data_IF_424189926183
#
_entry.id   IF_424189926183
#
_cell.length_a   1.000
_cell.length_b   1.000
_cell.length_c   1.000
_cell.angle_alpha   90.00
_cell.angle_beta   90.00
_cell.angle_gamma   90.00
#
_symmetry.space_group_name_H-M   'P 1'
#
loop_
_entity.id
_entity.type
_entity.pdbx_description
1 polymer ?
#
# COMPACT_ATOMS: atom_id res chain seq x y z
N UNK A 1 -47.31 29.72 -25.39
CA UNK A 1 -46.57 28.89 -25.86
C UNK A 1 -45.02 29.37 -25.00
N UNK A 2 -44.83 28.65 -24.12
CA UNK A 2 -45.02 27.25 -23.69
C UNK A 2 -43.09 26.95 -24.39
N UNK A 3 -42.33 26.76 -23.96
CA UNK A 3 -41.74 25.79 -22.77
C UNK A 3 -40.40 26.15 -22.58
N UNK A 4 -40.25 25.91 -21.13
CA UNK A 4 -38.65 26.31 -20.88
C UNK A 4 -38.92 25.11 -18.90
N UNK A 5 -37.69 24.58 -18.49
CA UNK A 5 -37.19 23.75 -17.75
C UNK A 5 -38.10 22.91 -17.36
N UNK A 6 -37.61 21.70 -16.90
CA UNK A 6 -37.07 20.51 -16.12
C UNK A 6 -36.42 19.33 -16.70
N UNK A 7 -34.77 19.42 -16.36
CA UNK A 7 -34.00 18.37 -17.08
C UNK A 7 -32.94 18.43 -15.00
N UNK A 8 -33.45 17.80 -14.82
CA UNK A 8 -32.49 17.75 -14.02
C UNK A 8 -32.85 16.74 -12.88
N UNK A 9 -31.48 15.62 -12.71
CA UNK A 9 -31.55 14.42 -11.85
C UNK A 9 -31.94 12.77 -12.88
N UNK A 10 -30.61 12.78 -13.67
CA UNK A 10 -30.52 11.42 -13.79
C UNK A 10 -29.19 10.97 -14.23
N UNK A 11 -28.35 11.46 -13.25
CA UNK A 11 -26.71 10.39 -13.47
C UNK A 11 -25.99 9.87 -12.75
N UNK A 12 -27.12 9.69 -11.54
CA UNK A 12 -25.87 8.39 -10.17
C UNK A 12 -26.20 7.05 -9.88
N UNK A 13 -27.29 6.92 -10.66
CA UNK A 13 -27.49 5.42 -10.87
C UNK A 13 -26.82 4.51 -11.62
N UNK A 14 -26.20 4.91 -12.25
CA UNK A 14 -25.43 3.81 -13.57
C UNK A 14 -23.67 3.60 -12.96
N UNK A 15 -23.50 3.94 -12.17
CA UNK A 15 -22.27 3.16 -11.02
C UNK A 15 -22.48 2.22 -10.28
N UNK A 16 -23.83 2.09 -9.73
CA UNK A 16 -24.08 1.19 -8.55
C UNK A 16 -24.88 -0.38 -9.31
N UNK A 17 -25.32 -0.18 -10.44
CA UNK A 17 -25.61 -1.32 -11.01
C UNK A 17 -24.57 -2.29 -11.96
N UNK A 18 -23.24 -1.61 -12.05
CA UNK A 18 -22.38 -2.81 -12.60
C UNK A 18 -21.56 -3.46 -11.18
N UNK A 19 -21.70 -3.20 -10.27
CA UNK A 19 -20.91 -3.99 -9.10
C UNK A 19 -22.02 -5.37 -9.37
N UNK A 20 -23.48 -5.26 -9.57
CA UNK A 20 -24.10 -6.46 -8.93
C UNK A 20 -23.61 -7.36 -9.91
N UNK A 21 -23.52 -7.14 -11.58
CA UNK A 21 -23.59 -8.26 -12.32
C UNK A 21 -22.44 -9.02 -12.38
N UNK A 22 -21.23 -8.98 -12.00
CA UNK A 22 -19.73 -9.65 -11.75
C UNK A 22 -19.27 -10.13 -10.93
N UNK A 23 -20.19 -10.52 -9.87
CA UNK A 23 -20.51 -11.45 -8.63
C UNK A 23 -21.34 -13.00 -9.39
N UNK A 24 -20.98 -13.43 -10.06
CA UNK A 24 -21.72 -15.05 -10.67
C UNK A 24 -21.67 -15.75 -8.49
N UNK A 25 -23.05 -15.31 -8.15
CA UNK A 25 -23.39 -15.98 -7.18
C UNK A 25 -23.66 -17.72 -7.38
N UNK A 26 -22.53 -18.35 -7.28
CA UNK A 26 -22.67 -19.59 -7.59
C UNK A 26 -24.17 -20.14 -6.68
N UNK A 27 -25.32 -20.80 -7.35
CA UNK A 27 -26.58 -21.17 -6.83
C UNK A 27 -26.61 -21.87 -5.63
N UNK A 28 -24.70 -22.82 -4.91
CA UNK A 28 -24.56 -23.77 -4.09
C UNK A 28 -23.44 -23.31 -4.10
N UNK A 29 -23.29 -22.42 -2.46
CA UNK A 29 -21.57 -22.46 -2.13
C UNK A 29 -21.56 -23.01 -0.75
N UNK A 30 -20.27 -23.92 -0.98
CA UNK A 30 -19.93 -24.39 0.56
C UNK A 30 -19.54 -23.12 1.46
N UNK A 31 -19.88 -23.12 3.09
CA UNK A 31 -19.62 -22.55 4.09
C UNK A 31 -18.84 -23.48 5.16
N UNK A 32 -17.58 -22.46 5.30
CA UNK A 32 -16.60 -23.01 5.83
C UNK A 32 -17.28 -22.38 7.21
N UNK A 33 -17.69 -21.37 7.40
CA UNK A 33 -18.04 -20.67 8.92
C UNK A 33 -19.30 -21.45 9.47
N UNK A 34 -19.96 -21.81 9.07
CA UNK A 34 -21.64 -22.90 9.63
C UNK A 34 -20.08 -23.99 9.72
N UNK A 35 -19.19 -24.70 9.21
CA UNK A 35 -18.55 -26.06 9.37
C UNK A 35 -17.78 -26.57 10.64
N UNK A 36 -16.76 -25.42 10.32
CA UNK A 36 -15.72 -24.68 11.10
C UNK A 36 -16.07 -24.06 12.47
N UNK A 37 -16.39 -22.78 12.17
CA UNK A 37 -16.92 -21.98 13.61
C UNK A 37 -18.09 -22.40 14.08
N UNK A 38 -19.58 -22.47 13.67
CA UNK A 38 -20.76 -22.35 14.08
C UNK A 38 -20.98 -23.56 14.99
N UNK A 39 -20.29 -24.91 14.01
CA UNK A 39 -20.27 -26.23 14.49
C UNK A 39 -19.04 -27.00 15.11
N UNK A 40 -17.93 -26.29 15.22
CA UNK A 40 -17.04 -26.78 15.80
C UNK A 40 -16.42 -27.80 15.21
N UNK A 41 -16.00 -28.20 13.93
CA UNK A 41 -15.74 -29.30 13.47
C UNK A 41 -14.32 -29.17 12.91
N UNK A 42 -13.15 -30.33 13.43
CA UNK A 42 -11.83 -29.95 12.69
C UNK A 42 -11.63 -29.49 11.22
N UNK A 43 -10.38 -28.94 10.70
CA UNK A 43 -10.32 -29.41 9.33
C UNK A 43 -9.88 -30.50 8.81
N UNK A 44 -9.50 -31.70 9.61
CA UNK A 44 -8.79 -33.08 9.13
C UNK A 44 -10.55 -33.93 8.98
N UNK A 45 -11.51 -33.24 9.77
CA UNK A 45 -12.79 -34.09 9.85
C UNK A 45 -13.36 -34.27 8.06
N UNK A 46 -13.12 -33.38 7.79
CA UNK A 46 -13.53 -33.01 5.79
C UNK A 46 -12.48 -33.60 5.34
N UNK A 47 -10.72 -32.75 5.66
CA UNK A 47 -10.00 -32.86 4.60
C UNK A 47 -8.54 -33.97 5.38
N UNK A 48 -9.41 -35.35 5.29
CA UNK A 48 -8.51 -36.55 5.77
C UNK A 48 -7.50 -36.43 5.68
N UNK A 49 -6.90 -36.13 4.61
CA UNK A 49 -5.55 -36.37 3.94
C UNK A 49 -4.56 -35.48 4.22
N UNK A 50 -5.02 -34.39 4.46
CA UNK A 50 -4.31 -33.29 4.95
C UNK A 50 -3.08 -33.37 5.62
N UNK A 51 -3.07 -34.31 6.34
CA UNK A 51 -2.10 -34.43 7.38
C UNK A 51 -1.03 -35.64 7.12
N UNK A 52 -1.49 -36.52 6.30
CA UNK A 52 -1.16 -37.57 5.79
C UNK A 52 -0.35 -37.94 4.72
N UNK A 53 -0.63 -37.02 3.89
CA UNK A 53 -0.01 -37.12 2.20
C UNK A 53 -0.14 -35.95 2.00
N UNK A 54 0.87 -35.55 0.48
CA UNK A 54 1.17 -34.11 0.11
C UNK A 54 -0.24 -33.63 -0.67
N UNK A 55 -1.91 -34.13 -0.94
CA UNK A 55 -2.69 -34.15 -1.54
C UNK A 55 -3.63 -33.84 -0.19
N UNK A 56 -4.19 -32.68 -0.41
CA UNK A 56 -5.31 -32.87 1.30
C UNK A 56 -6.65 -33.38 1.11
N UNK A 57 -6.46 -33.47 -0.28
CA UNK A 57 -7.97 -34.45 -0.88
C UNK A 57 -9.31 -33.62 -0.19
N UNK A 58 -10.28 -33.92 -1.74
CA UNK A 58 -11.49 -33.02 -1.38
C UNK A 58 -12.52 -34.01 -0.41
N UNK A 59 -13.24 -33.59 0.28
CA UNK A 59 -13.96 -34.20 0.76
C UNK A 59 -15.14 -35.15 -0.30
N UNK A 60 -14.87 -36.63 0.25
CA UNK A 60 -16.08 -37.32 -0.93
C UNK A 60 -17.71 -37.20 -0.17
N UNK A 61 -18.91 -37.23 -1.06
CA UNK A 61 -20.09 -37.16 0.05
C UNK A 61 -20.18 -37.86 0.81
N UNK A 62 -19.73 -39.00 0.95
CA UNK A 62 -20.07 -39.85 1.91
C UNK A 62 -19.90 -38.90 3.08
N UNK A 63 -18.62 -38.76 3.00
CA UNK A 63 -18.60 -37.81 4.66
C UNK A 63 -19.74 -36.96 4.49
N UNK A 64 -20.18 -36.25 3.71
CA UNK A 64 -21.43 -35.24 4.19
C UNK A 64 -22.12 -35.75 4.77
N UNK A 65 -22.68 -36.96 4.00
CA UNK A 65 -23.81 -37.77 4.50
C UNK A 65 -23.83 -38.27 6.22
N UNK A 66 -22.68 -38.70 7.13
CA UNK A 66 -22.45 -38.99 8.18
C UNK A 66 -23.60 -37.84 9.07
N UNK A 67 -23.80 -36.39 8.73
CA UNK A 67 -24.81 -35.76 9.34
C UNK A 67 -25.95 -35.37 8.65
N UNK A 68 -25.60 -35.38 7.31
CA UNK A 68 -26.76 -34.77 6.15
C UNK A 68 -27.54 -35.90 6.29
N UNK A 69 -28.05 -37.35 6.79
CA UNK A 69 -28.75 -37.72 6.28
C UNK A 69 -29.55 -37.26 7.35
N UNK A 70 -29.91 -36.96 8.62
CA UNK A 70 -30.38 -36.46 9.50
C UNK A 70 -30.95 -35.06 9.37
N UNK A 71 -29.72 -34.31 8.91
CA UNK A 71 -30.10 -32.27 8.87
C UNK A 71 -31.28 -32.60 7.97
N UNK A 72 -30.52 -32.83 6.71
CA UNK A 72 -31.34 -32.44 4.98
C UNK A 72 -32.80 -33.45 5.33
N UNK A 73 -33.02 -34.30 6.04
CA UNK A 73 -34.21 -34.85 6.18
C UNK A 73 -35.62 -33.80 6.10
N UNK A 74 -35.58 -32.69 6.85
CA UNK A 74 -36.24 -31.86 6.69
C UNK A 74 -36.29 -30.77 5.43
N UNK A 75 -34.86 -30.72 4.81
CA UNK A 75 -34.92 -29.76 3.80
C UNK A 75 -35.81 -29.55 2.48
N UNK A 76 -36.12 -29.39 2.05
CA UNK A 76 -36.10 -29.50 0.34
C UNK A 76 -35.17 -30.31 -0.28
N UNK A 77 -35.77 -30.89 -1.37
CA UNK A 77 -34.74 -32.17 -2.08
C UNK A 77 -34.33 -31.39 -2.83
N UNK A 78 -34.19 -30.11 -3.10
CA UNK A 78 -33.34 -29.28 -3.93
C UNK A 78 -32.44 -28.62 -2.92
N UNK A 79 -32.37 -28.66 -2.01
CA UNK A 79 -31.40 -28.39 -0.75
C UNK A 79 -30.75 -29.11 -0.28
N UNK A 80 -31.15 -30.47 -0.32
CA UNK A 80 -30.17 -32.01 0.01
C UNK A 80 -28.76 -31.74 -0.31
N UNK A 81 -27.86 -32.25 0.36
CA UNK A 81 -26.47 -32.04 -0.29
C UNK A 81 -26.44 -33.19 -1.00
N UNK A 82 -26.79 -34.18 -0.55
CA UNK A 82 -27.06 -35.77 -1.55
C UNK A 82 -27.45 -35.47 -2.92
N UNK A 83 -28.03 -34.27 -3.50
CA UNK A 83 -28.87 -34.19 -4.61
C UNK A 83 -27.76 -33.01 -5.05
N UNK A 84 -26.76 -32.43 -4.81
CA UNK A 84 -25.65 -31.58 -5.32
C UNK A 84 -24.66 -32.32 -6.01
N UNK A 85 -24.74 -33.30 -5.80
CA UNK A 85 -23.41 -34.30 -6.18
C UNK A 85 -23.53 -35.10 -7.10
N UNK A 86 -24.82 -35.81 -7.18
CA UNK A 86 -25.88 -36.63 -8.27
C UNK A 86 -25.98 -36.20 -9.59
N UNK A 87 -25.60 -34.80 -9.88
CA UNK A 87 -25.91 -34.07 -11.47
C UNK A 87 -24.59 -32.99 -11.56
N UNK A 88 -23.56 -33.35 -10.69
CA UNK A 88 -22.29 -32.35 -10.97
C UNK A 88 -22.93 -30.85 -10.19
N UNK A 89 -24.35 -30.71 -9.69
CA UNK A 89 -24.39 -28.99 -9.55
C UNK A 89 -23.54 -28.39 -8.26
N UNK A 90 -23.46 -29.21 -7.75
CA UNK A 90 -21.63 -28.64 -7.25
C UNK A 90 -20.44 -28.65 -7.49
N UNK A 91 -19.69 -28.18 -8.40
CA UNK A 91 -18.33 -28.33 -8.70
C UNK A 91 -17.87 -27.66 -7.94
N UNK A 92 -16.84 -28.09 -6.58
CA UNK A 92 -15.40 -27.79 -6.34
C UNK A 92 -14.77 -27.05 -7.12
N UNK A 93 -14.48 -25.80 -7.14
CA UNK A 93 -13.46 -25.19 -7.98
C UNK A 93 -12.72 -24.60 -7.12
N UNK A 94 -11.57 -24.86 -7.40
CA UNK A 94 -10.10 -24.92 -6.53
C UNK A 94 -10.01 -23.79 -6.62
N UNK A 95 -9.79 -22.81 -6.04
CA UNK A 95 -9.65 -21.42 -5.80
C UNK A 95 -7.92 -20.89 -6.02
N UNK A 96 -7.39 -21.96 -5.01
CA UNK A 96 -5.77 -21.66 -4.71
C UNK A 96 -5.10 -22.83 -5.64
N UNK A 97 -4.43 -22.70 -6.67
CA UNK A 97 -3.72 -23.63 -7.15
C UNK A 97 -2.56 -23.15 -7.72
N UNK A 98 -1.50 -23.66 -6.39
CA UNK A 98 0.23 -23.44 -6.81
C UNK A 98 0.42 -24.07 -8.53
N UNK A 99 1.19 -23.22 -9.20
CA UNK A 99 1.00 -23.67 -10.45
C UNK A 99 2.64 -25.06 -10.00
N UNK A 100 2.53 -25.23 -11.10
CA UNK A 100 3.78 -26.77 -11.20
C UNK A 100 5.15 -26.64 -11.35
N UNK A 101 5.79 -25.22 -11.17
CA UNK A 101 6.74 -25.07 -10.81
C UNK A 101 7.15 -24.89 -9.21
N UNK A 102 6.13 -24.90 -8.53
CA UNK A 102 6.03 -25.23 -6.79
C UNK A 102 6.40 -26.36 -6.69
N UNK A 103 7.01 -26.54 -5.55
CA UNK A 103 7.20 -27.74 -4.73
C UNK A 103 6.68 -27.64 -3.42
N UNK A 104 5.73 -28.79 -2.95
CA UNK A 104 4.61 -28.22 -1.43
C UNK A 104 4.65 -29.49 -1.51
N UNK A 105 4.63 -29.83 -0.19
CA UNK A 105 4.03 -31.00 0.92
C UNK A 105 3.53 -30.81 1.67
N UNK A 106 2.10 -30.91 1.58
CA UNK A 106 1.11 -31.03 2.98
C UNK A 106 1.79 -31.88 4.08
N UNK A 107 2.25 -32.92 4.10
CA UNK A 107 2.35 -33.72 5.22
C UNK A 107 4.01 -33.67 5.39
N UNK A 108 4.19 -33.00 4.84
CA UNK A 108 6.06 -32.44 5.53
C UNK A 108 5.39 -31.30 6.33
N UNK A 109 4.91 -30.66 6.34
CA UNK A 109 4.39 -29.07 6.98
C UNK A 109 3.66 -29.62 8.02
N UNK A 110 2.67 -30.48 7.86
CA UNK A 110 1.73 -30.86 8.89
C UNK A 110 2.13 -31.75 10.20
N UNK A 111 3.54 -32.22 9.80
CA UNK A 111 4.23 -32.93 10.42
C UNK A 111 4.68 -32.19 11.47
N UNK A 112 5.09 -30.86 11.29
CA UNK A 112 5.71 -29.84 12.17
C UNK A 112 4.62 -29.20 13.15
N UNK A 113 3.38 -30.01 12.86
CA UNK A 113 2.48 -29.19 14.02
C UNK A 113 2.10 -28.00 13.49
N UNK A 114 2.03 -27.65 12.29
CA UNK A 114 1.64 -26.15 11.93
C UNK A 114 0.50 -26.43 11.90
N UNK A 115 -0.36 -24.71 12.28
CA UNK A 115 -2.06 -25.01 12.02
C UNK A 115 -2.25 -24.36 10.59
N UNK A 116 -3.74 -25.19 10.43
CA UNK A 116 -3.96 -24.81 9.09
C UNK A 116 -4.02 -23.35 8.72
N UNK A 117 -4.45 -22.66 9.73
CA UNK A 117 -4.84 -20.95 9.56
C UNK A 117 -3.59 -20.42 9.61
N UNK A 118 -2.26 -20.85 9.55
CA UNK A 118 -1.09 -20.23 9.18
C UNK A 118 -1.07 -19.85 7.80
N UNK A 119 -1.55 -21.09 6.73
CA UNK A 119 -1.55 -20.46 5.46
C UNK A 119 -3.10 -20.38 4.78
N UNK A 120 -3.84 -21.02 4.67
CA UNK A 120 -5.46 -20.62 4.79
C UNK A 120 -5.86 -19.65 5.92
N UNK A 121 -5.63 -18.46 5.87
CA UNK A 121 -6.10 -17.83 6.83
C UNK A 121 -7.22 -17.19 6.56
N UNK A 122 -8.06 -17.66 7.49
CA UNK A 122 -9.64 -16.37 7.57
C UNK A 122 -10.77 -17.88 6.81
N UNK A 123 -10.19 -18.79 6.20
CA UNK A 123 -10.78 -19.87 5.73
C UNK A 123 -12.17 -20.33 6.97
N UNK A 124 -11.88 -20.42 7.78
CA UNK A 124 -12.96 -20.70 9.10
C UNK A 124 -14.13 -20.45 9.44
N UNK A 125 -14.07 -18.55 8.60
CA UNK A 125 -15.21 -17.64 8.58
C UNK A 125 -15.52 -17.28 7.05
N UNK A 126 -14.96 -17.59 5.85
CA UNK A 126 -15.58 -18.39 4.47
C UNK A 126 -16.86 -18.93 4.68
N UNK A 127 -18.15 -17.78 4.01
CA UNK A 127 -19.19 -18.60 3.58
C UNK A 127 -19.31 -18.49 2.63
N UNK A 128 -18.32 -18.84 1.51
CA UNK A 128 -18.06 -19.02 0.43
C UNK A 128 -16.45 -18.71 0.19
N UNK A 129 -15.48 -19.68 -0.61
CA UNK A 129 -13.91 -19.50 -0.32
C UNK A 129 -14.02 -18.46 -1.17
N UNK A 130 -13.12 -17.51 -1.11
CA UNK A 130 -12.79 -15.80 -2.20
C UNK A 130 -11.42 -15.99 -2.74
N UNK A 131 -11.05 -15.15 -3.57
CA UNK A 131 -9.80 -15.42 -4.34
C UNK A 131 -9.21 -14.58 -3.13
N UNK A 132 -8.95 -14.30 -2.48
CA UNK A 132 -8.32 -13.38 -1.31
C UNK A 132 -7.74 -14.86 -0.26
N UNK A 133 -8.58 -15.54 -0.25
CA UNK A 133 -7.74 -16.72 0.66
C UNK A 133 -6.82 -17.44 0.02
N UNK A 134 -6.67 -17.49 -1.51
CA UNK A 134 -5.52 -17.90 -2.11
C UNK A 134 -3.97 -17.67 -1.14
N UNK A 135 -3.29 -18.50 -0.85
CA UNK A 135 -2.17 -18.48 -0.78
C UNK A 135 -0.81 -17.78 -1.54
N UNK A 136 -0.29 -17.21 -1.12
CA UNK A 136 0.76 -16.66 -1.83
C UNK A 136 2.00 -16.98 -1.45
N UNK A 137 3.29 -16.40 -2.36
CA UNK A 137 4.70 -16.56 -2.33
C UNK A 137 5.14 -15.81 -0.99
N UNK A 138 4.60 -14.78 -0.36
CA UNK A 138 4.80 -14.14 0.94
C UNK A 138 4.16 -14.94 2.01
N UNK A 139 2.97 -15.19 1.85
CA UNK A 139 2.79 -16.39 3.28
C UNK A 139 4.33 -17.45 3.46
N UNK A 140 4.84 -18.01 2.39
CA UNK A 140 5.68 -19.08 2.26
C UNK A 140 6.84 -17.95 3.24
N UNK A 141 7.18 -17.26 2.45
CA UNK A 141 8.59 -16.74 2.73
C UNK A 141 8.39 -15.88 4.26
N UNK A 142 7.33 -15.40 4.64
CA UNK A 142 7.21 -14.95 5.97
C UNK A 142 7.53 -15.97 6.61
N UNK A 143 7.00 -17.35 6.99
CA UNK A 143 7.09 -18.59 7.46
C UNK A 143 8.09 -18.86 7.91
N UNK A 144 8.84 -19.22 6.62
CA UNK A 144 10.39 -19.73 6.56
C UNK A 144 11.34 -18.71 7.43
N UNK A 145 11.12 -17.53 6.98
CA UNK A 145 12.22 -16.41 7.72
C UNK A 145 11.70 -16.29 8.91
N UNK A 146 10.58 -16.73 9.45
CA UNK A 146 10.18 -16.09 11.05
C UNK A 146 10.96 -17.86 12.06
N UNK A 147 11.02 -18.93 11.55
CA UNK A 147 11.32 -20.46 11.50
C UNK A 147 12.78 -20.46 10.91
N UNK A 148 13.46 -19.21 10.28
CA UNK A 148 15.24 -19.69 10.42
C UNK A 148 15.31 -20.93 9.56
N UNK A 149 14.29 -21.03 8.22
CA UNK A 149 14.39 -21.56 7.12
C UNK A 149 14.93 -20.94 5.97
N UNK A 150 15.55 -21.35 5.05
CA UNK A 150 16.07 -20.95 3.50
C UNK A 150 14.84 -20.64 2.75
N UNK A 151 15.17 -19.55 2.49
CA UNK A 151 13.62 -18.78 1.34
C UNK A 151 14.76 -19.12 0.31
N UNK A 152 15.38 -19.41 -0.27
CA UNK A 152 16.05 -19.73 -1.60
C UNK A 152 15.05 -20.53 -2.48
N UNK A 153 14.96 -20.09 -3.75
CA UNK A 153 14.07 -19.94 -4.29
C UNK A 153 14.19 -21.77 -4.90
N UNK A 154 14.89 -22.30 -4.98
CA UNK A 154 15.17 -23.70 -5.15
C UNK A 154 14.65 -24.58 -3.86
N UNK A 155 14.12 -23.86 -2.99
CA UNK A 155 13.46 -24.56 -1.78
C UNK A 155 11.79 -24.92 -2.33
N UNK A 156 11.37 -23.84 -2.88
CA UNK A 156 10.10 -24.25 -3.28
C UNK A 156 9.88 -24.31 -4.84
N UNK A 157 10.90 -23.37 -5.73
CA UNK A 157 10.47 -24.15 -7.10
C UNK A 157 11.63 -24.71 -7.90
N UNK A 158 11.15 -25.99 -8.92
CA UNK A 158 11.80 -27.00 -9.20
C UNK A 158 12.36 -25.88 -10.16
N UNK A 159 12.26 -24.98 -11.21
CA UNK A 159 12.58 -24.18 -12.28
C UNK A 159 11.87 -23.02 -11.79
N UNK A 160 12.77 -21.68 -11.75
CA UNK A 160 11.86 -20.38 -12.02
C UNK A 160 11.91 -19.73 -13.15
N UNK A 161 10.44 -20.35 -13.58
CA UNK A 161 10.10 -19.76 -15.27
C UNK A 161 10.39 -18.05 -15.33
N UNK A 162 10.99 -17.77 -16.75
CA UNK A 162 11.64 -16.65 -17.09
C UNK A 162 10.53 -16.46 -18.07
N UNK A 163 9.93 -17.69 -18.76
CA UNK A 163 9.06 -17.18 -19.79
C UNK A 163 7.17 -16.88 -19.37
N UNK A 164 7.05 -16.82 -18.22
CA UNK A 164 5.18 -16.77 -18.01
C UNK A 164 5.70 -15.84 -16.69
N UNK A 165 5.21 -14.41 -16.95
CA UNK A 165 5.14 -13.48 -15.91
C UNK A 165 3.70 -13.92 -14.93
N UNK A 166 4.17 -13.48 -13.61
CA UNK A 166 2.71 -13.78 -13.07
C UNK A 166 1.52 -12.83 -13.32
N UNK A 167 1.05 -13.23 -12.57
CA UNK A 167 -0.74 -12.54 -12.74
C UNK A 167 -0.54 -11.24 -12.74
N UNK A 168 0.08 -10.50 -11.82
CA UNK A 168 0.44 -8.94 -11.36
C UNK A 168 0.94 -8.45 -12.91
N UNK A 169 1.54 -9.64 -13.93
CA UNK A 169 1.74 -8.71 -15.29
C UNK A 169 1.00 -8.81 -16.47
N UNK A 170 -0.61 -8.78 -15.89
CA UNK A 170 -1.77 -9.34 -16.91
C UNK A 170 -1.59 -7.89 -18.28
N UNK A 171 -2.10 -7.88 -19.39
CA UNK A 171 -2.36 -7.21 -20.48
C UNK A 171 -2.14 -5.73 -20.03
N UNK A 172 -2.63 -4.91 -18.87
CA UNK A 172 -2.65 -3.64 -18.44
C UNK A 172 -1.49 -3.23 -17.17
N UNK A 173 -0.61 -4.28 -16.87
CA UNK A 173 0.49 -4.26 -16.03
C UNK A 173 1.11 -2.61 -16.28
N UNK A 174 1.76 -2.18 -17.09
CA UNK A 174 2.01 -0.74 -17.23
C UNK A 174 1.27 0.53 -17.08
N UNK A 175 0.50 0.27 -17.29
CA UNK A 175 -0.77 1.31 -16.35
C UNK A 175 -1.34 1.48 -15.24
N UNK A 176 -1.20 0.03 -14.44
CA UNK A 176 -1.89 -0.27 -13.49
C UNK A 176 -0.65 -0.32 -11.95
N UNK A 177 0.61 -1.12 -12.43
CA UNK A 177 1.56 -1.54 -11.31
C UNK A 177 1.96 -0.26 -10.39
N UNK A 178 2.00 0.61 -11.09
CA UNK A 178 2.24 1.88 -9.67
C UNK A 178 1.20 2.28 -8.61
N UNK A 179 -0.37 2.05 -9.63
CA UNK A 179 -0.60 1.84 -8.00
C UNK A 179 -1.12 0.62 -7.18
N UNK A 180 -0.92 -0.21 -7.64
CA UNK A 180 -1.09 -1.44 -7.19
C UNK A 180 0.26 -1.81 -6.44
N UNK A 181 1.01 -1.50 -6.52
CA UNK A 181 2.86 -1.15 -5.76
C UNK A 181 2.95 0.01 -4.49
N UNK A 182 1.62 0.43 -4.71
CA UNK A 182 1.67 0.80 -3.46
C UNK A 182 0.19 0.39 -2.44
N UNK A 183 -0.36 0.08 -3.20
CA UNK A 183 -1.35 -0.78 -2.48
C UNK A 183 -1.33 -1.55 -1.45
N UNK A 184 -1.81 -1.85 0.00
CA UNK A 184 -1.62 -2.47 1.05
C UNK A 184 -2.34 -3.65 1.20
N UNK A 185 -3.24 -3.47 0.19
CA UNK A 185 -4.44 -4.56 0.03
C UNK A 185 -4.04 -5.99 -0.28
N UNK A 186 -4.04 -6.83 0.48
CA UNK A 186 -3.55 -8.44 0.24
C UNK A 186 -3.97 -8.82 -0.65
N UNK A 187 -4.89 -8.48 -1.96
CA UNK A 187 -6.09 -8.91 -3.08
C UNK A 187 -5.33 -7.95 -4.11
N UNK A 188 -4.45 -6.78 -4.05
CA UNK A 188 -4.15 -6.58 -5.31
C UNK A 188 -2.47 -6.19 -4.89
N UNK A 189 -1.82 -6.34 -3.66
CA UNK A 189 -0.25 -5.85 -3.43
C UNK A 189 0.51 -7.02 -4.47
N UNK A 190 1.16 -6.27 -5.03
CA UNK A 190 1.93 -7.19 -5.84
C UNK A 190 3.78 -6.81 -5.08
N UNK A 191 3.94 -7.68 -4.95
CA UNK A 191 5.38 -7.65 -4.31
C UNK A 191 6.14 -8.66 -5.19
N UNK A 192 6.22 -7.28 -5.98
CA UNK A 192 7.50 -7.23 -7.14
C UNK A 192 8.85 -7.15 -6.43
N UNK A 193 9.58 -7.11 -5.34
CA UNK A 193 10.78 -7.12 -4.73
C UNK A 193 11.26 -8.27 -4.66
N UNK A 194 10.15 -9.89 -4.49
CA UNK A 194 10.13 -10.93 -4.54
C UNK A 194 11.05 -11.62 -5.27
N UNK A 195 10.58 -11.08 -6.67
CA UNK A 195 11.84 -11.86 -8.13
C UNK A 195 12.28 -10.70 -9.12
N UNK A 196 12.66 -9.32 -8.61
CA UNK A 196 13.08 -8.05 -9.05
C UNK A 196 13.32 -7.44 -7.80
N UNK A 197 14.94 -6.61 -8.40
CA UNK A 197 15.69 -5.99 -7.57
C UNK A 197 15.28 -4.06 -7.76
N UNK A 198 15.88 -3.34 -7.12
CA UNK A 198 15.19 -2.11 -7.25
C UNK A 198 16.00 -1.14 -8.65
N UNK A 199 17.00 -2.31 -9.00
CA UNK A 199 17.39 -1.65 -10.67
C UNK A 199 16.56 -2.20 -11.29
N UNK A 200 16.32 -2.92 -11.21
CA UNK A 200 14.56 -3.08 -12.67
C UNK A 200 13.81 -2.25 -12.56
N UNK A 201 12.87 -1.71 -11.17
CA UNK A 201 12.53 -0.07 -11.15
C UNK A 201 12.96 0.76 -11.80
N UNK A 202 14.06 0.94 -11.49
CA UNK A 202 15.00 2.33 -11.90
C UNK A 202 15.95 1.89 -13.52
N UNK A 203 15.85 0.92 -13.84
CA UNK A 203 15.91 0.65 -15.54
C UNK A 203 14.74 0.98 -16.35
N UNK A 204 14.17 0.50 -15.81
CA UNK A 204 12.31 0.76 -16.98
C UNK A 204 12.37 2.42 -16.66
N UNK A 205 11.76 3.04 -15.58
CA UNK A 205 12.07 4.17 -15.46
C UNK A 205 12.10 5.31 -15.61
N UNK A 206 14.06 4.58 -16.25
CA UNK A 206 14.68 5.88 -17.14
C UNK A 206 14.59 6.03 -18.08
N UNK A 207 13.59 4.87 -19.04
CA UNK A 207 13.24 5.26 -20.58
C UNK A 207 11.96 5.26 -20.36
N UNK A 208 10.97 5.27 -19.49
CA UNK A 208 9.55 4.99 -19.25
C UNK A 208 9.05 5.89 -17.88
N UNK A 209 9.25 7.22 -17.91
CA UNK A 209 9.17 7.64 -17.03
C UNK A 209 7.25 7.59 -15.98
N UNK A 210 7.08 7.53 -14.91
CA UNK A 210 5.64 7.12 -14.52
C UNK A 210 5.08 8.49 -14.65
N UNK A 211 3.35 7.87 -14.88
CA UNK A 211 2.42 8.91 -15.49
C UNK A 211 2.49 10.06 -14.75
N UNK A 212 2.96 9.77 -12.90
CA UNK A 212 2.72 10.67 -12.66
C UNK A 212 3.81 11.73 -12.55
N UNK A 213 4.89 11.45 -13.29
CA UNK A 213 5.90 12.47 -13.55
C UNK A 213 5.86 13.52 -14.65
N UNK A 214 4.48 13.94 -15.03
CA UNK A 214 4.43 15.10 -16.13
C UNK A 214 4.64 16.42 -15.61
N UNK A 215 4.60 17.53 -16.53
CA UNK A 215 5.03 18.62 -16.50
C UNK A 215 3.86 19.09 -15.44
N UNK A 216 3.14 18.95 -15.43
CA UNK A 216 1.85 19.27 -14.66
C UNK A 216 2.35 18.78 -13.46
N UNK A 217 2.80 17.99 -12.79
CA UNK A 217 3.30 17.31 -11.44
C UNK A 217 4.83 17.77 -11.10
N UNK A 218 5.37 18.34 -12.57
CA UNK A 218 6.79 18.87 -12.01
C UNK A 218 6.96 20.11 -11.35
N UNK A 219 5.35 20.92 -11.78
CA UNK A 219 5.06 22.28 -12.06
C UNK A 219 4.07 22.85 -10.98
N UNK A 220 3.17 21.80 -10.48
CA UNK A 220 2.05 22.53 -9.91
C UNK A 220 1.34 21.52 -8.89
N UNK A 221 1.81 20.36 -9.00
CA UNK A 221 1.02 19.31 -7.89
C UNK A 221 1.68 18.52 -6.95
N UNK A 222 3.14 18.31 -7.50
CA UNK A 222 4.09 17.69 -6.62
C UNK A 222 4.38 18.11 -4.59
N UNK A 223 4.24 19.31 -4.91
CA UNK A 223 4.57 20.19 -3.81
C UNK A 223 2.83 19.42 -2.89
N UNK A 224 1.90 19.32 -3.77
CA UNK A 224 0.69 19.41 -2.87
C UNK A 224 0.52 18.02 -2.46
N UNK A 225 1.25 17.21 -3.07
CA UNK A 225 1.03 15.93 -3.14
C UNK A 225 2.29 15.52 -1.76
N UNK A 226 3.22 16.00 -1.95
CA UNK A 226 4.05 15.82 -0.79
C UNK A 226 3.51 15.95 0.45
N UNK A 227 2.66 17.27 0.97
CA UNK A 227 2.38 17.44 1.61
C UNK A 227 1.13 16.24 2.45
N UNK A 228 0.46 16.22 1.07
CA UNK A 228 -0.76 14.66 1.94
C UNK A 228 -0.16 13.98 1.90
N UNK A 229 0.80 13.37 1.28
CA UNK A 229 1.07 12.07 1.98
C UNK A 229 2.56 11.70 0.78
N UNK A 230 3.56 12.14 1.78
CA UNK A 230 5.25 11.76 1.24
C UNK A 230 5.42 10.86 1.62
N UNK A 231 5.01 9.16 2.39
CA UNK A 231 5.09 8.11 2.00
C UNK A 231 5.23 7.22 0.64
N UNK A 232 3.58 7.89 0.31
CA UNK A 232 3.65 7.36 -1.27
C UNK A 232 4.32 7.57 -2.55
N UNK A 233 5.45 8.49 -1.91
CA UNK A 233 6.57 8.54 -2.37
C UNK A 233 7.84 7.99 -2.48
N UNK A 234 7.97 7.66 -1.51
CA UNK A 234 8.97 6.56 -0.61
C UNK A 234 8.48 4.92 -1.13
N UNK A 235 7.35 4.33 -1.61
CA UNK A 235 7.51 3.27 -2.53
C UNK A 235 8.50 3.48 -3.92
N UNK A 236 8.76 4.31 -4.55
CA UNK A 236 9.87 4.63 -5.14
C UNK A 236 10.85 5.50 -5.82
N UNK A 237 10.84 6.44 -4.09
CA UNK A 237 12.25 7.04 -4.06
C UNK A 237 12.72 7.47 -2.61
N UNK A 238 13.67 7.09 -2.91
CA UNK A 238 14.20 7.25 -1.20
C UNK A 238 14.32 8.59 -0.90
N UNK A 239 14.36 8.90 0.45
CA UNK A 239 14.04 9.97 1.14
C UNK A 239 15.53 11.07 0.45
N UNK A 240 16.21 10.83 0.18
CA UNK A 240 17.69 12.07 -0.49
C UNK A 240 17.10 12.45 -1.97
N UNK A 241 16.35 11.59 -2.51
CA UNK A 241 15.93 12.13 -3.85
C UNK A 241 15.09 13.65 -3.92
N UNK A 242 14.76 13.79 -2.83
CA UNK A 242 14.20 15.14 -2.56
C UNK A 242 15.09 16.21 -2.58
N UNK A 243 16.30 16.24 -1.70
CA UNK A 243 17.28 17.45 -1.28
C UNK A 243 18.17 17.11 -2.41
N UNK A 244 18.06 16.40 -3.31
CA UNK A 244 19.02 16.25 -4.43
C UNK A 244 18.55 17.30 -5.24
N UNK A 245 17.26 16.75 -5.84
CA UNK A 245 16.44 17.64 -6.71
C UNK A 245 16.32 19.04 -6.54
N UNK A 246 16.29 19.33 -5.34
CA UNK A 246 16.12 20.77 -4.88
C UNK A 246 17.05 21.43 -4.10
N UNK A 247 18.50 21.05 -4.45
CA UNK A 247 19.73 21.60 -4.39
C UNK A 247 19.88 22.12 -5.59
N UNK A 248 19.59 21.41 -6.72
CA UNK A 248 19.49 22.32 -8.16
C UNK A 248 18.85 22.88 -8.33
N UNK A 249 16.96 22.49 -7.92
CA UNK A 249 15.91 23.52 -8.79
C UNK A 249 15.07 23.64 -7.59
N UNK A 250 15.51 25.44 -7.42
CA UNK A 250 14.38 26.12 -6.79
C UNK A 250 12.89 25.64 -6.62
N UNK A 251 12.12 25.71 -5.56
CA UNK A 251 10.69 25.40 -5.45
C UNK A 251 10.19 26.46 -6.12
N UNK A 252 8.84 26.32 -7.11
CA UNK A 252 8.23 27.60 -7.67
C UNK A 252 7.64 28.24 -6.46
N UNK A 253 7.22 28.02 -5.58
CA UNK A 253 6.72 29.37 -4.93
C UNK A 253 7.69 30.13 -4.06
N UNK A 254 8.85 30.00 -4.62
CA UNK A 254 9.82 31.03 -4.32
C UNK A 254 9.58 32.20 -5.51
N UNK A 255 8.45 32.81 -6.07
CA UNK A 255 8.56 33.57 -6.83
C UNK A 255 8.54 35.11 -6.65
N UNK A 256 9.62 35.99 -7.02
CA UNK A 256 9.16 37.91 -6.55
C UNK A 256 10.63 37.75 -5.84
N UNK A 257 11.37 38.16 -6.06
CA UNK A 257 12.65 38.94 -5.27
C UNK A 257 13.03 38.41 -3.54
N UNK A 258 13.58 37.31 -3.90
CA UNK A 258 14.19 36.46 -2.86
C UNK A 258 15.54 36.37 -3.39
N UNK A 259 16.23 36.65 -2.22
CA UNK A 259 17.36 37.18 -2.08
C UNK A 259 18.23 38.24 -2.19
N UNK A 260 17.33 39.55 -2.80
CA UNK A 260 17.65 40.60 -3.04
C UNK A 260 17.82 41.39 -1.94
N UNK A 261 18.33 42.95 -2.08
CA UNK A 261 18.54 43.87 -0.55
C UNK A 261 17.14 44.53 -0.50
N UNK A 262 15.81 43.66 -1.13
CA UNK A 262 15.04 44.37 -0.72
C UNK A 262 13.74 43.35 -0.96
N UNK A 263 14.17 42.53 -0.02
CA UNK A 263 12.99 41.19 0.25
C UNK A 263 12.75 41.65 1.47
N UNK A 264 11.66 42.06 1.34
CA UNK A 264 10.49 42.47 2.49
C UNK A 264 9.90 41.17 2.86
N UNK A 265 9.44 39.82 2.57
CA UNK A 265 9.41 38.64 2.89
C UNK A 265 9.54 38.19 4.11
N UNK A 266 10.93 38.38 4.52
CA UNK A 266 11.06 38.27 6.38
C UNK A 266 10.24 38.45 7.07
N UNK A 267 9.62 39.92 6.47
CA UNK A 267 8.80 40.78 7.19
C UNK A 267 7.14 40.45 7.90
N UNK A 268 6.82 38.99 7.20
CA UNK A 268 5.59 38.40 6.97
C UNK A 268 5.19 37.52 7.90
N UNK A 269 6.35 36.87 8.23
CA UNK A 269 6.04 35.62 9.44
C UNK A 269 6.88 35.78 11.10
N UNK A 270 6.29 36.25 11.89
CA UNK A 270 6.62 36.31 13.36
C UNK A 270 6.63 35.23 14.21
N UNK A 271 7.71 34.78 14.61
CA UNK A 271 7.54 33.45 15.50
C UNK A 271 7.01 33.27 16.75
N UNK A 272 6.81 32.00 16.93
CA UNK A 272 7.59 30.75 16.86
C UNK A 272 7.49 30.39 14.94
N UNK A 273 8.67 29.88 14.61
CA UNK A 273 8.73 29.02 13.33
C UNK A 273 8.48 27.13 13.64
N UNK A 274 7.33 27.68 14.61
CA UNK A 274 6.76 26.15 14.62
C UNK A 274 5.41 26.01 13.67
N UNK A 275 5.28 25.13 13.08
CA UNK A 275 4.93 24.40 12.27
C UNK A 275 4.50 24.80 10.96
N UNK A 276 5.83 25.95 10.42
CA UNK A 276 5.46 26.25 9.00
C UNK A 276 6.72 25.61 8.16
N UNK A 277 6.35 25.01 7.25
CA UNK A 277 7.14 24.65 6.51
C UNK A 277 8.59 25.13 5.70
N UNK A 278 8.79 25.82 6.22
CA UNK A 278 10.40 26.47 5.74
C UNK A 278 11.32 26.66 6.77
N UNK A 279 11.36 25.82 8.13
CA UNK A 279 12.19 25.17 8.79
C UNK A 279 12.68 23.60 8.55
N UNK A 280 11.93 23.18 7.25
CA UNK A 280 12.75 21.86 7.11
C UNK A 280 13.67 22.13 6.34
N UNK A 281 13.51 23.77 5.18
CA UNK A 281 14.73 23.78 4.47
C UNK A 281 16.07 25.31 4.87
N UNK A 282 15.32 25.65 6.48
CA UNK A 282 16.12 26.91 6.17
C UNK A 282 16.71 26.51 8.45
N UNK A 283 16.65 25.35 8.53
CA UNK A 283 16.69 24.63 9.99
C UNK A 283 18.15 25.63 10.61
N UNK A 284 18.93 25.78 9.42
CA UNK A 284 20.11 26.51 10.24
C UNK A 284 20.23 27.98 10.36
N UNK A 285 19.30 28.35 10.09
CA UNK A 285 19.16 29.87 10.02
C UNK A 285 18.69 30.06 11.57
N UNK A 286 19.75 30.94 12.31
CA UNK A 286 19.31 31.11 13.55
C UNK A 286 18.09 31.69 13.73
N UNK A 287 17.54 31.24 14.49
CA UNK A 287 16.02 31.41 15.03
C UNK A 287 16.07 32.98 16.09
N UNK A 288 15.76 33.68 15.91
CA UNK A 288 15.90 35.19 17.13
C UNK A 288 15.86 34.72 18.81
N UNK A 289 15.29 33.52 19.06
CA UNK A 289 15.21 32.91 20.40
C UNK A 289 16.63 32.18 20.54
N UNK A 290 17.59 32.04 19.85
CA UNK A 290 18.84 31.20 20.27
C UNK A 290 20.04 32.54 19.60
N UNK A 291 19.76 34.12 19.40
CA UNK A 291 20.53 35.10 19.20
C UNK A 291 20.90 35.35 20.20
N UNK A 292 22.70 35.97 20.39
CA UNK A 292 22.63 36.28 22.05
C UNK A 292 21.65 37.64 22.64
N UNK A 293 21.06 37.53 23.31
CA UNK A 293 20.48 38.66 23.86
C UNK A 293 21.43 40.11 23.70
N UNK A 294 20.68 41.45 23.23
CA UNK A 294 21.19 42.68 23.69
C UNK A 294 21.66 42.87 25.13
N UNK A 295 23.47 43.11 25.20
CA UNK A 295 23.51 43.85 26.46
C UNK A 295 23.21 44.49 26.77
N UNK A 296 22.90 44.69 28.14
CA UNK A 296 21.80 45.71 29.07
C UNK A 296 21.94 47.70 28.70
N UNK A 297 23.57 47.57 27.88
CA UNK A 297 23.75 49.09 27.64
C UNK A 297 23.27 49.39 26.17
N UNK A 298 22.88 48.32 25.39
CA UNK A 298 21.85 48.40 24.43
C UNK A 298 20.64 48.64 23.92
N UNK A 299 20.01 49.84 23.50
CA UNK A 299 18.37 49.07 23.27
C UNK A 299 17.58 49.38 22.14
N UNK A 300 16.51 48.80 21.95
CA UNK A 300 16.10 48.46 20.52
C UNK A 300 15.98 49.69 19.68
N UNK A 301 16.30 49.81 19.01
CA UNK A 301 16.57 50.99 17.74
C UNK A 301 17.70 51.50 17.03
N UNK A 302 19.10 51.22 18.19
CA UNK A 302 20.18 51.46 17.89
C UNK A 302 20.81 50.99 16.48
N UNK A 303 21.62 52.21 16.22
CA UNK A 303 22.69 51.84 14.80
C UNK A 303 23.56 51.22 15.36
N UNK A 304 23.92 49.94 15.32
CA UNK A 304 25.23 49.36 15.68
C UNK A 304 26.66 49.49 14.79
N UNK A 305 25.94 49.89 13.46
CA UNK A 305 27.15 50.23 13.07
C UNK A 305 27.69 51.48 12.99
N UNK A 306 26.66 52.06 13.33
CA UNK A 306 27.59 53.97 14.26
C UNK A 306 28.03 53.47 15.03
N UNK A 307 28.07 52.41 16.02
CA UNK A 307 29.05 52.53 16.84
C UNK A 307 30.30 51.31 17.34
N UNK A 308 30.01 50.48 16.19
CA UNK A 308 30.95 49.50 16.58
C UNK A 308 31.68 49.71 15.12
N UNK A 309 30.88 50.36 14.24
CA UNK A 309 32.31 50.46 12.89
C UNK A 309 31.41 49.00 11.47
N UNK A 310 32.03 49.39 10.93
CA UNK A 310 31.27 48.86 9.45
C UNK A 310 31.96 47.04 9.60
N UNK A 311 33.09 47.15 10.37
CA UNK A 311 34.22 45.58 10.38
C UNK A 311 33.65 44.77 11.55
N UNK A 312 33.22 45.28 12.57
CA UNK A 312 33.25 44.77 14.00
C UNK A 312 32.26 43.47 13.14
N UNK A 313 32.24 42.08 14.11
CA UNK A 313 31.50 41.08 13.98
C UNK A 313 30.49 41.44 14.86
N UNK A 314 29.23 41.19 14.05
CA UNK A 314 27.66 41.04 14.72
C UNK A 314 27.69 39.44 15.24
N UNK A 315 26.67 39.44 15.96
CA UNK A 315 26.19 38.11 16.26
C UNK A 315 24.99 37.69 15.88
N UNK A 316 24.96 38.16 14.43
CA UNK A 316 23.66 37.57 13.41
C UNK A 316 24.49 38.37 12.00
N UNK A 317 24.29 37.56 10.92
CA UNK A 317 24.62 38.16 9.65
C UNK A 317 24.36 39.34 9.34
N UNK A 318 25.05 40.66 9.18
CA UNK A 318 24.65 41.68 8.60
C UNK A 318 24.51 41.87 7.06
N UNK A 319 23.53 42.50 6.63
CA UNK A 319 22.83 41.80 5.34
C UNK A 319 22.66 43.63 4.60
N UNK A 320 22.87 44.48 5.52
CA UNK A 320 23.25 45.95 5.31
C UNK A 320 21.57 46.44 5.08
N UNK A 321 21.30 45.79 5.98
CA UNK A 321 19.62 46.59 6.51
C UNK A 321 19.72 47.31 7.38
N UNK A 322 19.26 48.29 7.82
CA UNK A 322 19.15 49.21 8.67
C UNK A 322 18.52 48.27 10.05
N UNK A 323 18.95 48.05 10.90
CA UNK A 323 19.51 47.55 12.59
C UNK A 323 18.11 48.05 13.22
N UNK A 324 18.07 49.02 12.97
CA UNK A 324 16.32 49.48 13.57
C UNK A 324 15.16 49.60 13.05
N UNK A 325 14.77 48.91 12.03
CA UNK A 325 14.03 48.16 11.40
C UNK A 325 13.95 46.60 12.09
N UNK A 326 14.73 46.00 12.61
CA UNK A 326 14.32 44.60 13.03
C UNK A 326 14.29 44.97 14.80
N UNK A 327 15.00 45.56 15.54
CA UNK A 327 14.82 46.16 17.10
C UNK A 327 14.34 47.18 17.03
N UNK A 328 12.73 47.81 16.73
CA UNK A 328 12.02 48.69 17.49
C UNK A 328 11.37 48.69 18.86
#
# INVERSE_FOLDING_TARGET
>A
MGVVAVLGAATVAGCSLVGALTSGAKPFAFSHRVHVTDESLDCADCHQTAETTDEPGMPALSQCMLCHEEIDAKKAADRQVATLFGDGRFMAERVSHLEDEVVFSHLEHATKGLDCNLCHVGIEQDEQILADSAVRMDDCTACHEDRAMSIDCAVCHKEIRSDRAPESHARLWQRRHGGVARSQDRTTANDCTLCHDESSCASCHQETPPGSHNSYFRTKSHGLMARMDRQACATCHRSDSCDSCHRETRPLNHSGSWGGTQSRHCFGCHFPLGKDECSTCHGDTPSHLDATPLPASHAPGMNCRMCHGLTAPLPHVDKGDECGRCHR
#
